data_IF_933517209115
#
_entry.id   IF_933517209115
#
_cell.length_a   1.000
_cell.length_b   1.000
_cell.length_c   1.000
_cell.angle_alpha   90.00
_cell.angle_beta   90.00
_cell.angle_gamma   90.00
#
_symmetry.space_group_name_H-M   'P 1'
#
loop_
_entity.id
_entity.type
_entity.pdbx_description
1 polymer ?
#
# COMPACT_ATOMS: atom_id res chain seq x y z
N UNK A 1 -14.87 16.05 -24.42
CA UNK A 1 -15.16 15.21 -23.50
C UNK A 1 -14.45 15.69 -22.30
N UNK A 2 -14.84 16.44 -21.13
CA UNK A 2 -14.27 16.12 -20.24
C UNK A 2 -14.21 14.58 -19.59
N UNK A 3 -12.66 14.32 -19.28
CA UNK A 3 -12.40 12.91 -18.72
C UNK A 3 -12.89 13.27 -17.33
N UNK A 4 -13.67 11.68 -17.07
CA UNK A 4 -14.59 11.78 -15.66
C UNK A 4 -13.06 11.25 -14.88
N UNK A 5 -12.72 11.75 -13.72
CA UNK A 5 -12.09 11.30 -12.98
C UNK A 5 -12.76 10.18 -11.92
N UNK A 6 -12.03 8.76 -12.43
CA UNK A 6 -12.59 7.76 -11.65
C UNK A 6 -12.50 7.76 -10.26
N UNK A 7 -12.56 8.26 -9.30
CA UNK A 7 -12.46 8.42 -7.84
C UNK A 7 -12.74 9.86 -7.68
N UNK A 8 -13.74 10.59 -8.78
CA UNK A 8 -14.05 12.22 -7.78
C UNK A 8 -14.62 11.55 -6.70
N UNK A 9 -14.48 12.88 -5.56
CA UNK A 9 -15.37 12.67 -4.52
C UNK A 9 -15.24 11.50 -3.76
N UNK A 10 -14.15 10.46 -3.95
CA UNK A 10 -13.50 9.14 -2.48
C UNK A 10 -12.78 9.86 -1.85
N UNK A 11 -12.88 9.50 -0.93
CA UNK A 11 -11.86 9.43 0.28
C UNK A 11 -10.82 8.48 0.68
N UNK A 12 -9.54 8.92 -0.12
CA UNK A 12 -8.39 7.48 0.53
C UNK A 12 -7.48 7.98 1.40
N UNK A 13 -7.19 6.28 2.01
CA UNK A 13 -5.79 6.80 3.25
C UNK A 13 -5.42 5.57 2.70
N UNK A 14 -3.88 6.26 2.01
CA UNK A 14 -2.77 5.82 2.36
C UNK A 14 -1.43 5.14 3.37
N UNK A 15 -1.62 3.98 3.85
CA UNK A 15 -0.97 4.07 5.22
C UNK A 15 0.46 3.92 4.18
N UNK A 16 2.14 4.63 5.07
CA UNK A 16 3.02 4.81 4.71
C UNK A 16 3.63 5.52 3.62
N UNK A 17 2.82 6.50 3.40
CA UNK A 17 3.08 7.22 1.97
C UNK A 17 3.57 8.40 2.43
N UNK A 18 4.49 8.60 3.14
CA UNK A 18 5.50 9.67 2.96
C UNK A 18 6.54 9.70 1.64
N UNK A 19 6.70 8.57 1.07
CA UNK A 19 8.13 8.05 0.00
C UNK A 19 7.68 6.81 -0.85
N UNK A 20 8.48 6.68 -1.43
CA UNK A 20 8.10 5.57 -2.82
C UNK A 20 7.36 5.34 -3.24
N UNK A 21 6.89 3.77 -3.40
CA UNK A 21 5.87 3.29 -3.40
C UNK A 21 3.98 3.67 -3.39
N UNK A 22 4.20 3.93 -1.88
CA UNK A 22 3.43 4.66 -0.97
C UNK A 22 2.71 6.13 -1.87
N UNK A 23 3.81 7.01 -2.10
CA UNK A 23 3.31 8.53 -2.38
C UNK A 23 3.39 8.49 -3.34
N UNK A 24 3.75 7.41 -5.11
CA UNK A 24 3.13 7.42 -6.14
C UNK A 24 1.63 6.98 -5.80
N UNK A 25 1.43 6.08 -5.16
CA UNK A 25 0.07 5.59 -4.57
C UNK A 25 -0.59 6.67 -4.76
N UNK A 26 -0.42 7.44 -3.26
CA UNK A 26 -1.19 8.53 -3.23
C UNK A 26 -1.35 9.87 -4.36
N UNK A 27 -0.24 9.86 -5.30
CA UNK A 27 -0.24 10.67 -6.05
C UNK A 27 -1.36 10.47 -7.21
N UNK A 28 -1.61 9.28 -7.48
CA UNK A 28 -2.42 8.61 -8.42
C UNK A 28 -3.56 8.30 -7.92
N UNK A 29 -4.52 7.83 -6.80
CA UNK A 29 -5.22 8.44 -6.47
C UNK A 29 -5.88 10.20 -6.48
N UNK A 30 -4.98 10.10 -5.71
CA UNK A 30 -5.27 12.33 -6.18
C UNK A 30 -5.71 12.77 -7.77
N UNK A 31 -4.77 12.46 -8.42
CA UNK A 31 -5.27 12.75 -9.71
C UNK A 31 -6.16 12.32 -10.26
N UNK A 32 -6.71 10.75 -9.95
CA UNK A 32 -7.94 10.90 -9.98
C UNK A 32 -9.28 11.22 -9.55
N UNK A 33 -9.05 12.08 -9.00
CA UNK A 33 -10.07 12.84 -8.39
C UNK A 33 -10.34 12.52 -6.43
N UNK A 34 -9.59 11.66 -5.80
CA UNK A 34 -9.94 11.38 -4.33
C UNK A 34 -9.26 12.41 -3.41
N UNK A 35 -9.55 13.11 -2.69
CA UNK A 35 -9.30 13.51 -1.22
C UNK A 35 -8.19 12.28 -0.57
N UNK A 36 -6.92 12.48 -0.61
CA UNK A 36 -5.85 11.66 0.11
C UNK A 36 -5.56 11.53 1.04
N UNK A 37 -5.22 11.10 2.51
CA UNK A 37 -4.44 10.77 3.17
C UNK A 37 -3.14 10.18 3.22
N UNK A 38 -2.01 11.29 3.23
CA UNK A 38 -0.59 10.60 3.18
C UNK A 38 -0.58 10.35 4.58
N UNK A 39 -0.62 8.84 5.08
CA UNK A 39 0.06 8.46 6.60
C UNK A 39 1.70 8.55 6.56
N UNK A 40 2.34 8.91 7.62
CA UNK A 40 3.59 8.55 7.89
C UNK A 40 3.81 8.57 9.30
N UNK A 41 5.16 7.41 9.92
CA UNK A 41 5.53 7.57 10.89
C UNK A 41 6.31 8.38 11.37
N UNK A 42 6.98 8.62 10.78
CA UNK A 42 8.94 9.53 11.70
C UNK A 42 9.06 10.34 10.62
N UNK A 43 8.51 10.24 8.76
CA UNK A 43 9.15 11.24 7.98
C UNK A 43 8.12 12.47 7.77
N UNK A 44 7.95 13.43 8.62
CA UNK A 44 6.55 14.24 8.32
C UNK A 44 7.11 15.33 6.99
N UNK A 45 8.17 16.07 7.24
CA UNK A 45 9.11 16.73 6.26
C UNK A 45 8.74 16.16 4.57
N UNK A 46 8.71 14.50 4.49
CA UNK A 46 8.65 13.81 3.04
C UNK A 46 7.12 13.59 3.01
N UNK A 47 5.74 13.37 4.00
CA UNK A 47 4.85 13.36 3.63
C UNK A 47 4.25 14.81 3.68
N UNK A 48 4.72 16.09 3.96
CA UNK A 48 4.57 17.31 3.84
C UNK A 48 4.76 17.59 1.91
N UNK A 49 5.53 17.22 1.85
CA UNK A 49 6.25 17.15 0.60
C UNK A 49 5.27 16.61 -0.32
N UNK A 50 4.86 15.45 -0.57
CA UNK A 50 4.02 14.84 -1.17
C UNK A 50 2.59 15.19 -1.52
N UNK A 51 1.89 15.80 -0.18
CA UNK A 51 0.94 16.60 0.10
C UNK A 51 0.99 18.41 -0.67
N UNK A 52 2.14 19.24 -1.06
CA UNK A 52 2.54 19.66 -1.48
C UNK A 52 2.36 19.50 -3.16
N UNK A 53 2.83 18.28 -3.99
CA UNK A 53 3.09 17.96 -5.35
C UNK A 53 1.69 17.80 -5.71
N UNK A 54 1.08 17.03 -4.32
CA UNK A 54 -0.58 16.52 -4.94
C UNK A 54 -1.37 18.30 -5.24
N UNK A 55 -1.17 19.19 -4.06
CA UNK A 55 -1.89 20.02 -4.23
C UNK A 55 -1.38 20.72 -5.61
N UNK A 56 -0.09 21.35 -5.43
CA UNK A 56 0.01 21.55 -7.03
C UNK A 56 -0.33 21.00 -8.35
N UNK A 57 -0.73 19.80 -8.16
CA UNK A 57 -0.74 19.40 -9.31
C UNK A 57 -2.98 19.86 -9.36
N UNK A 58 -3.31 20.63 -8.33
CA UNK A 58 -4.65 20.61 -8.28
C UNK A 58 -5.41 19.39 -7.45
N UNK A 59 -5.36 18.65 -6.61
CA UNK A 59 -5.71 17.30 -5.77
C UNK A 59 -5.46 17.84 -4.75
N UNK A 60 -6.22 17.09 -3.67
CA UNK A 60 -6.46 17.02 -2.27
C UNK A 60 -6.03 16.77 -1.45
N UNK A 61 -4.92 16.55 -0.93
CA UNK A 61 -4.40 15.79 0.14
C UNK A 61 -4.06 16.50 1.84
N UNK A 62 -4.05 15.70 2.88
CA UNK A 62 -3.84 16.03 4.00
C UNK A 62 -2.16 14.97 4.22
N UNK A 63 -1.36 15.49 5.53
CA UNK A 63 -0.51 14.53 6.02
C UNK A 63 -0.79 14.15 7.49
N UNK A 64 -0.98 12.95 7.76
CA UNK A 64 -1.39 12.55 9.31
C UNK A 64 -0.54 11.28 9.42
N UNK A 65 0.27 11.82 10.97
CA UNK A 65 0.98 11.02 11.52
C UNK A 65 0.12 9.41 12.17
N UNK A 66 0.95 8.17 12.17
CA UNK A 66 0.06 7.21 12.76
C UNK A 66 1.72 6.23 12.17
N UNK A 67 1.48 5.63 13.52
CA UNK A 67 2.66 4.11 13.10
C UNK A 67 1.06 3.04 13.41
N UNK A 68 1.30 2.23 12.02
CA UNK A 68 -0.08 1.68 12.24
C UNK A 68 0.19 0.26 13.09
N UNK A 69 1.66 -0.41 13.28
CA UNK A 69 1.41 -1.37 14.26
C UNK A 69 1.52 -0.61 16.00
N UNK A 70 0.75 -0.03 16.22
CA UNK A 70 0.09 0.39 17.11
C UNK A 70 -1.41 0.73 17.46
N UNK A 71 -1.98 0.33 18.05
CA UNK A 71 -3.50 0.07 17.88
C UNK A 71 -3.97 1.52 17.72
N UNK A 72 -3.55 2.34 19.14
CA UNK A 72 -3.83 3.89 19.66
C UNK A 72 -3.63 4.90 18.35
N UNK A 73 -2.48 4.69 17.43
CA UNK A 73 -2.09 5.49 16.57
C UNK A 73 -2.56 5.15 15.44
N UNK A 74 -3.11 3.91 15.68
CA UNK A 74 -4.07 3.42 13.28
C UNK A 74 -5.29 3.75 13.89
N UNK A 75 -5.93 3.86 15.50
CA UNK A 75 -7.45 4.47 15.64
C UNK A 75 -7.43 5.69 14.98
N UNK A 76 -6.40 6.73 15.63
CA UNK A 76 -6.11 8.03 15.74
C UNK A 76 -6.16 8.42 14.00
N UNK A 77 -5.09 7.51 13.44
CA UNK A 77 -5.09 8.09 12.25
C UNK A 77 -6.46 7.95 11.78
N UNK A 78 -6.83 6.82 11.97
CA UNK A 78 -8.44 6.89 10.76
C UNK A 78 -9.30 7.94 11.41
N UNK A 79 -9.41 8.20 12.96
CA UNK A 79 -10.46 9.49 13.05
C UNK A 79 -10.29 10.52 12.59
N UNK A 80 -9.11 10.59 12.71
CA UNK A 80 -8.76 12.30 12.33
C UNK A 80 -8.64 12.42 10.53
N UNK A 81 -8.64 11.00 9.86
CA UNK A 81 -8.87 11.15 8.40
C UNK A 81 -10.52 10.95 8.13
N UNK A 82 -11.02 10.63 9.20
CA UNK A 82 -12.79 11.05 8.82
C UNK A 82 -12.92 11.96 9.34
N UNK A 83 -12.59 13.03 10.52
CA UNK A 83 -13.13 14.05 10.39
C UNK A 83 -12.68 15.25 9.30
N UNK A 84 -11.70 15.16 8.43
CA UNK A 84 -11.31 16.10 7.61
C UNK A 84 -11.88 15.51 6.26
N UNK A 85 -12.04 14.53 5.75
CA UNK A 85 -12.95 14.28 4.86
C UNK A 85 -14.27 12.79 4.43
N UNK A 86 -14.59 12.94 5.90
CA UNK A 86 -15.93 11.76 5.82
C UNK A 86 -15.35 10.69 6.22
N UNK A 87 -16.83 9.64 5.66
CA UNK A 87 -16.52 8.32 5.29
C UNK A 87 -15.71 7.58 4.63
N UNK A 88 -14.59 6.59 4.70
CA UNK A 88 -13.43 6.11 4.21
C UNK A 88 -14.22 5.20 2.87
N UNK A 89 -13.86 5.73 2.00
CA UNK A 89 -14.12 4.76 0.02
C UNK A 89 -13.39 3.95 0.39
N UNK A 90 -11.92 4.29 0.25
CA UNK A 90 -10.80 3.41 -0.54
C UNK A 90 -9.39 3.41 0.65
N UNK A 91 -9.09 1.99 1.85
CA UNK A 91 -7.86 1.92 2.33
C UNK A 91 -7.04 1.43 1.27
N UNK A 92 -5.90 1.85 1.14
CA UNK A 92 -4.39 1.38 0.96
C UNK A 92 -3.78 1.19 2.17
N UNK A 93 -3.30 -0.09 2.45
CA UNK A 93 -2.61 -0.62 3.15
C UNK A 93 -0.89 -0.94 2.53
N UNK A 94 -0.51 0.14 2.58
CA UNK A 94 0.79 -0.06 1.71
C UNK A 94 2.00 -0.05 3.20
N UNK A 95 1.89 0.52 4.30
CA UNK A 95 2.80 0.53 5.47
C UNK A 95 3.64 -0.78 5.02
N UNK A 96 4.95 -0.74 5.43
CA UNK A 96 5.68 -2.13 4.98
C UNK A 96 7.21 -1.70 5.04
N UNK A 97 7.69 -2.62 5.79
CA UNK A 97 9.74 -2.49 6.11
C UNK A 97 9.78 -4.03 5.50
N UNK A 98 10.88 -3.87 4.75
CA UNK A 98 11.80 -5.22 4.63
C UNK A 98 13.24 -5.17 5.32
N UNK A 99 13.76 -6.59 5.14
CA UNK A 99 15.00 -6.52 6.15
C UNK A 99 15.53 -7.99 5.42
N UNK A 100 16.59 -8.22 4.81
CA UNK A 100 16.70 -9.74 4.30
C UNK A 100 18.07 -10.49 5.36
N UNK A 101 17.81 -11.20 5.45
CA UNK A 101 19.05 -11.94 6.33
C UNK A 101 18.29 -13.58 6.42
N UNK A 102 20.04 -14.18 6.28
CA UNK A 102 19.29 -15.88 6.03
C UNK A 102 19.18 -16.17 7.12
N UNK A 103 18.66 -17.62 7.25
CA UNK A 103 17.99 -18.25 8.28
C UNK A 103 18.78 -18.22 9.26
N UNK A 104 20.15 -18.61 9.45
CA UNK A 104 20.76 -18.55 11.24
C UNK A 104 20.89 -16.98 11.86
N UNK A 105 20.50 -15.69 11.12
CA UNK A 105 20.74 -14.54 11.26
C UNK A 105 19.22 -13.75 11.75
N UNK A 106 18.25 -14.55 11.99
CA UNK A 106 16.74 -14.07 12.28
C UNK A 106 16.53 -14.40 14.09
N UNK A 107 16.43 -13.40 14.16
CA UNK A 107 16.12 -13.22 15.57
C UNK A 107 14.56 -12.51 15.90
N UNK A 108 14.22 -12.66 17.31
CA UNK A 108 12.93 -12.83 17.84
C UNK A 108 12.70 -10.68 17.57
N UNK A 109 13.61 -10.27 17.62
CA UNK A 109 13.17 -8.77 17.32
C UNK A 109 12.95 -8.60 15.94
N UNK A 110 14.08 -9.46 14.85
CA UNK A 110 13.60 -9.12 13.63
C UNK A 110 12.10 -9.78 12.93
N UNK A 111 11.99 -11.17 13.43
CA UNK A 111 10.43 -11.28 12.88
C UNK A 111 9.19 -10.07 13.80
N UNK A 112 9.39 -9.67 14.58
CA UNK A 112 8.23 -8.81 15.41
C UNK A 112 8.30 -7.63 14.63
N UNK A 113 9.32 -7.23 14.36
CA UNK A 113 9.96 -5.66 13.41
C UNK A 113 8.98 -6.02 12.48
N UNK A 114 8.90 -6.73 11.64
CA UNK A 114 8.50 -6.82 10.18
C UNK A 114 7.17 -7.71 10.06
N UNK A 115 6.51 -8.70 11.24
CA UNK A 115 5.50 -9.01 11.48
C UNK A 115 4.40 -8.33 12.20
N UNK A 116 4.73 -6.93 13.34
CA UNK A 116 3.95 -5.99 13.57
C UNK A 116 3.79 -4.87 12.83
N UNK A 117 4.54 -4.68 11.62
CA UNK A 117 4.48 -3.97 10.48
C UNK A 117 3.50 -3.83 9.54
N UNK A 118 3.99 -5.06 9.57
CA UNK A 118 3.46 -5.44 7.36
C UNK A 118 2.08 -6.46 7.76
N UNK A 119 1.99 -6.95 8.90
CA UNK A 119 0.78 -8.08 9.46
C UNK A 119 0.27 -7.04 10.44
N UNK A 120 0.66 -7.12 11.40
CA UNK A 120 -0.29 -6.66 12.50
C UNK A 120 -0.90 -5.19 12.08
N UNK A 121 0.04 -4.12 11.84
CA UNK A 121 -0.79 -3.03 11.11
C UNK A 121 -1.23 -3.03 9.67
N UNK A 122 -1.62 -4.16 8.93
CA UNK A 122 -2.61 -3.99 8.38
C UNK A 122 -3.80 -4.69 8.93
N UNK A 123 -4.23 -5.17 9.61
CA UNK A 123 -5.08 -5.68 10.43
C UNK A 123 -5.73 -4.43 11.18
N UNK A 124 -4.75 -3.85 12.18
CA UNK A 124 -5.24 -2.50 12.80
C UNK A 124 -5.90 -1.81 11.94
N UNK A 125 -5.14 -0.85 11.24
CA UNK A 125 -5.55 -0.03 10.12
C UNK A 125 -6.84 -0.48 9.50
N UNK A 126 -7.14 -1.79 8.73
CA UNK A 126 -8.23 -2.44 8.36
C UNK A 126 -9.44 -2.03 9.53
N UNK A 127 -9.46 -2.95 10.48
CA UNK A 127 -10.51 -3.09 11.67
C UNK A 127 -10.42 -1.65 12.33
N UNK A 128 -9.50 -0.36 12.39
CA UNK A 128 -10.61 0.51 12.41
C UNK A 128 -11.20 1.64 11.26
N UNK A 129 -10.68 1.62 9.93
CA UNK A 129 -10.94 1.75 8.65
C UNK A 129 -12.77 1.26 8.77
N UNK A 130 -12.50 -0.07 8.94
CA UNK A 130 -14.32 -0.60 8.93
C UNK A 130 -15.40 0.10 9.72
N UNK A 131 -14.57 0.69 10.97
CA UNK A 131 -15.77 1.18 11.54
C UNK A 131 -16.35 2.51 10.66
N UNK A 132 -15.93 2.61 10.09
CA UNK A 132 -16.31 4.32 9.33
C UNK A 132 -16.03 4.08 7.46
N UNK A 133 -15.87 2.98 7.25
CA UNK A 133 -16.40 2.91 5.93
C UNK A 133 -17.61 2.91 5.40
N UNK A 134 -17.78 3.58 4.10
CA UNK A 134 -19.00 4.21 3.61
C UNK A 134 -20.00 3.07 3.71
N UNK A 135 -21.74 3.47 3.72
CA UNK A 135 -22.41 2.54 3.64
C UNK A 135 -22.61 2.02 1.96
N UNK A 136 -22.16 2.48 1.24
CA UNK A 136 -22.67 2.15 0.01
C UNK A 136 -21.26 0.68 -0.76
N UNK A 137 -19.90 0.98 0.35
CA UNK A 137 -19.19 -0.23 0.19
C UNK A 137 -18.25 1.04 -0.20
N UNK A 138 -17.01 0.28 -0.64
CA UNK A 138 -15.50 0.60 -1.07
C UNK A 138 -14.70 -0.42 -1.67
N UNK A 139 -12.97 -0.23 -1.56
CA UNK A 139 -11.96 -0.40 -1.82
C UNK A 139 -10.99 -0.64 -0.67
N UNK A 140 -10.68 -2.04 -0.43
CA UNK A 140 -9.44 -2.00 0.29
C UNK A 140 -7.94 -2.70 -0.97
N UNK A 141 -6.95 -2.22 -0.91
CA UNK A 141 -6.07 -2.66 -1.23
C UNK A 141 -4.77 -3.08 -0.12
N UNK A 142 -4.03 -3.86 -0.48
CA UNK A 142 -3.21 -4.61 0.63
C UNK A 142 -1.84 -4.49 -0.68
N UNK A 143 -0.54 -3.86 -0.25
CA UNK A 143 0.33 -3.79 -0.66
C UNK A 143 1.41 -5.12 -0.78
N UNK A 144 1.49 -6.05 -1.40
CA UNK A 144 2.27 -7.47 -1.04
C UNK A 144 3.30 -7.49 -1.61
N UNK A 145 3.87 -8.68 -2.19
CA UNK A 145 5.35 -8.68 -2.63
C UNK A 145 5.44 -9.74 -3.69
N UNK A 146 6.06 -9.78 -5.06
CA UNK A 146 6.04 -10.61 -5.51
C UNK A 146 7.21 -11.89 -4.86
N UNK A 147 7.84 -11.41 -3.76
CA UNK A 147 8.91 -12.59 -2.90
C UNK A 147 7.45 -13.50 -2.55
N UNK A 148 6.56 -12.88 -2.41
CA UNK A 148 5.00 -14.41 -1.70
C UNK A 148 5.09 -15.28 -2.67
N UNK A 149 5.26 -14.86 -3.82
CA UNK A 149 5.32 -16.45 -4.74
C UNK A 149 6.77 -16.86 -5.15
N UNK A 150 7.47 -15.93 -5.44
CA UNK A 150 8.91 -16.32 -5.56
C UNK A 150 9.58 -17.20 -4.52
N UNK A 151 9.60 -16.74 -3.74
CA UNK A 151 10.59 -17.32 -2.08
C UNK A 151 12.26 -16.82 -2.55
N UNK A 152 12.47 -15.89 -3.07
CA UNK A 152 14.19 -15.96 -2.99
C UNK A 152 14.70 -16.38 -1.62
N UNK A 153 16.03 -16.49 -1.74
CA UNK A 153 16.46 -17.16 -0.58
C UNK A 153 17.20 -15.85 0.50
N UNK A 154 17.20 -15.99 1.94
CA UNK A 154 17.39 -14.73 2.75
C UNK A 154 16.18 -13.53 3.10
N UNK A 155 14.57 -13.93 2.27
CA UNK A 155 13.77 -12.98 2.43
C UNK A 155 13.01 -14.37 3.36
N UNK A 156 13.12 -15.20 4.07
CA UNK A 156 12.32 -16.15 4.84
C UNK A 156 11.11 -15.19 5.80
N UNK A 157 11.52 -14.26 6.64
CA UNK A 157 10.39 -13.68 7.35
C UNK A 157 9.88 -12.37 6.74
N UNK A 158 10.32 -11.55 5.83
CA UNK A 158 9.84 -11.03 4.90
C UNK A 158 8.74 -11.43 3.84
N UNK A 159 9.14 -12.53 3.72
CA UNK A 159 8.15 -13.63 2.39
C UNK A 159 7.02 -13.92 3.24
N UNK A 160 7.60 -15.06 4.39
CA UNK A 160 6.20 -14.84 5.50
C UNK A 160 5.18 -13.94 5.93
N UNK A 161 5.97 -12.55 6.00
CA UNK A 161 4.67 -11.34 6.11
C UNK A 161 4.30 -11.08 4.41
N UNK A 162 4.45 -10.99 3.93
CA UNK A 162 3.70 -10.56 2.33
C UNK A 162 2.90 -11.95 2.36
N UNK A 163 3.23 -13.34 2.00
CA UNK A 163 1.97 -14.63 2.19
C UNK A 163 1.26 -14.77 2.94
N UNK A 164 1.11 -13.73 4.18
CA UNK A 164 0.14 -13.31 4.98
C UNK A 164 -0.56 -12.69 4.51
N UNK A 165 -0.43 -11.52 4.00
CA UNK A 165 -1.21 -10.57 3.40
C UNK A 165 -1.87 -10.44 2.06
N UNK A 166 -1.21 -11.91 1.75
CA UNK A 166 -1.90 -12.39 0.39
C UNK A 166 -3.43 -13.26 0.92
N UNK A 167 -2.94 -14.14 2.15
CA UNK A 167 -3.69 -14.88 2.93
C UNK A 167 -4.68 -14.15 3.51
N UNK A 168 -4.76 -12.86 4.28
CA UNK A 168 -5.33 -12.01 4.81
C UNK A 168 -6.28 -11.39 3.60
N UNK A 169 -6.02 -10.53 2.53
CA UNK A 169 -7.08 -10.39 1.16
C UNK A 169 -7.86 -11.60 0.43
N UNK A 170 -7.31 -12.80 0.86
CA UNK A 170 -8.46 -13.73 0.34
C UNK A 170 -9.15 -13.91 1.56
N UNK A 171 -8.72 -14.23 2.38
CA UNK A 171 -10.21 -13.90 3.40
C UNK A 171 -11.03 -12.76 4.05
N UNK A 172 -10.36 -11.57 4.18
CA UNK A 172 -11.05 -10.32 4.32
C UNK A 172 -12.06 -10.39 3.15
N UNK A 173 -11.54 -10.48 1.64
CA UNK A 173 -12.53 -10.61 0.77
C UNK A 173 -13.86 -11.18 0.85
N UNK A 174 -14.02 -12.33 1.30
CA UNK A 174 -14.61 -13.18 1.41
C UNK A 174 -16.03 -12.59 2.86
N UNK A 175 -15.30 -11.74 3.76
CA UNK A 175 -15.47 -11.52 4.77
C UNK A 175 -16.53 -10.39 5.02
N UNK A 176 -15.74 -9.41 3.98
CA UNK A 176 -16.15 -8.07 3.74
C UNK A 176 -16.93 -7.57 2.35
N UNK A 177 -17.16 -8.98 1.69
CA UNK A 177 -18.04 -8.93 0.64
C UNK A 177 -19.58 -8.77 0.51
N UNK A 178 -19.98 -8.87 1.78
CA UNK A 178 -21.45 -8.47 2.27
C UNK A 178 -22.03 -7.22 2.60
N UNK A 179 -20.79 -6.59 2.91
CA UNK A 179 -20.50 -4.97 2.90
C UNK A 179 -20.60 -4.31 2.11
N UNK A 180 -19.80 -4.48 0.87
CA UNK A 180 -19.83 -4.16 -0.71
C UNK A 180 -18.32 -4.21 -0.91
N UNK A 181 -17.44 -4.32 0.28
CA UNK A 181 -16.22 -3.67 0.26
C UNK A 181 -14.97 -4.65 -0.43
N UNK A 182 -14.80 -4.23 -1.66
CA UNK A 182 -13.88 -5.31 -2.17
C UNK A 182 -12.91 -5.51 -1.43
N UNK A 183 -11.56 -6.48 -1.25
CA UNK A 183 -10.75 -6.55 -1.11
C UNK A 183 -9.16 -7.54 -1.98
N UNK A 184 -8.62 -6.66 -2.08
CA UNK A 184 -7.38 -6.86 -3.15
C UNK A 184 -6.25 -6.61 -2.72
N UNK A 185 -5.37 -7.14 -3.23
CA UNK A 185 -3.54 -6.97 -3.10
C UNK A 185 -2.92 -6.27 -4.59
N UNK A 186 -2.22 -5.82 -4.26
CA UNK A 186 -1.25 -5.50 -5.34
C UNK A 186 0.60 -6.22 -5.07
N UNK A 187 1.19 -6.97 -5.82
CA UNK A 187 2.65 -7.10 -5.51
C UNK A 187 3.60 -6.45 -6.27
N UNK A 188 4.39 -5.99 -6.29
CA UNK A 188 4.98 -5.29 -6.71
C UNK A 188 6.33 -5.99 -7.00
N UNK A 189 6.81 -6.15 -8.11
CA UNK A 189 8.36 -6.34 -8.52
C UNK A 189 9.43 -5.66 -8.27
N UNK A 190 11.14 -5.87 -8.77
CA UNK A 190 12.15 -5.17 -8.21
C UNK A 190 11.48 -3.72 -8.24
N UNK A 191 11.33 -2.97 -6.99
CA UNK A 191 10.79 -1.41 -7.36
C UNK A 191 12.04 -0.39 -7.09
N UNK A 192 12.27 0.17 -7.48
CA UNK A 192 13.27 1.30 -7.16
C UNK A 192 12.71 2.22 -6.20
N UNK A 193 13.02 2.08 -5.15
CA UNK A 193 12.59 2.97 -4.15
C UNK A 193 13.37 3.74 -2.81
N UNK A 194 12.93 4.47 -2.22
CA UNK A 194 14.21 5.42 -1.28
C UNK A 194 14.26 4.05 -0.33
N UNK A 195 13.62 3.01 -0.07
CA UNK A 195 13.86 1.68 0.97
C UNK A 195 14.96 0.82 0.29
N UNK A 196 14.87 0.78 -1.01
CA UNK A 196 16.02 0.03 -1.86
C UNK A 196 17.02 0.74 -1.52
N UNK A 197 17.40 2.08 -1.90
CA UNK A 197 18.31 3.53 -1.82
C UNK A 197 19.35 3.45 -0.17
N UNK A 198 18.26 3.27 0.58
CA UNK A 198 18.36 3.47 1.88
C UNK A 198 19.32 2.23 2.69
N UNK A 199 18.41 0.71 1.97
CA UNK A 199 19.50 -0.24 2.51
C UNK A 199 20.82 -0.87 0.95
N UNK A 200 21.37 -0.17 0.42
CA UNK A 200 22.17 0.17 -0.46
C UNK A 200 21.67 -1.07 -1.53
N UNK A 201 20.77 -1.47 -1.58
CA UNK A 201 20.08 -2.64 -2.45
C UNK A 201 20.14 -2.36 -4.46
N UNK A 202 20.63 -1.06 -4.35
CA UNK A 202 19.81 -0.42 -6.18
C UNK A 202 20.35 -1.22 -7.13
N UNK A 203 21.81 -2.48 -6.98
CA UNK A 203 22.61 -2.39 -8.01
C UNK A 203 22.10 -4.13 -8.09
N UNK A 204 21.78 -4.64 -6.96
CA UNK A 204 20.77 -6.13 -6.81
C UNK A 204 19.33 -5.53 -7.52
N UNK A 205 18.77 -4.59 -7.55
CA UNK A 205 17.08 -4.36 -7.64
C UNK A 205 17.12 -3.71 -9.38
N UNK A 206 18.60 -3.54 -9.43
CA UNK A 206 18.35 -3.58 -10.98
C UNK A 206 18.98 -4.26 -12.37
N UNK A 207 19.68 -5.42 -11.62
CA UNK A 207 20.20 -6.91 -12.28
C UNK A 207 18.99 -7.76 -11.98
N UNK A 208 17.63 -7.41 -11.12
CA UNK A 208 16.44 -7.96 -10.99
C UNK A 208 15.60 -7.98 -11.63
N UNK A 209 15.82 -6.08 -11.99
CA UNK A 209 15.00 -5.64 -13.32
C UNK A 209 15.80 -5.99 -14.74
N UNK A 210 16.52 -5.99 -14.91
CA UNK A 210 17.15 -6.58 -16.23
C UNK A 210 16.24 -8.45 -16.64
N UNK A 211 16.62 -9.02 -15.43
CA UNK A 211 16.21 -10.17 -15.84
C UNK A 211 14.58 -9.75 -15.57
N UNK A 212 13.65 -8.87 -15.73
CA UNK A 212 12.59 -9.02 -15.91
C UNK A 212 12.11 -8.84 -17.74
N UNK A 213 10.96 -9.77 -17.89
CA UNK A 213 10.49 -9.24 -19.55
C UNK A 213 10.22 -8.32 -20.19
N UNK A 214 10.15 -7.25 -19.08
CA UNK A 214 9.93 -5.89 -19.73
C UNK A 214 11.76 -5.03 -20.03
N UNK A 215 12.66 -5.98 -19.07
CA UNK A 215 14.21 -5.92 -19.27
C UNK A 215 14.61 -4.40 -18.05
N UNK A 216 13.44 -3.92 -17.64
CA UNK A 216 14.02 -2.75 -16.54
C UNK A 216 13.52 -3.37 -14.64
N UNK A 217 14.37 -2.17 -14.25
CA UNK A 217 13.71 -2.13 -13.11
C UNK A 217 12.56 -1.26 -12.55
N UNK A 218 11.80 -1.75 -12.27
CA UNK A 218 10.16 -1.35 -12.10
C UNK A 218 10.25 0.55 -11.17
N UNK A 219 9.78 1.71 -11.44
CA UNK A 219 9.35 2.82 -10.83
C UNK A 219 8.05 2.84 -9.83
N UNK A 220 8.00 3.89 -8.88
CA UNK A 220 6.77 4.04 -8.05
C UNK A 220 5.61 4.13 -8.69
N UNK A 221 5.70 4.83 -9.89
CA UNK A 221 4.82 5.22 -10.97
C UNK A 221 4.04 4.21 -11.34
N UNK A 222 4.93 3.41 -11.62
CA UNK A 222 4.08 1.58 -12.55
C UNK A 222 3.84 1.12 -11.31
N UNK A 223 3.23 1.75 -10.26
CA UNK A 223 2.18 0.99 -9.12
C UNK A 223 0.64 1.83 -9.16
N UNK A 224 1.03 2.70 -9.25
CA UNK A 224 -0.17 3.64 -8.48
C UNK A 224 -1.59 3.00 -10.01
N UNK A 225 -1.47 3.02 -10.97
CA UNK A 225 -2.31 2.44 -12.04
C UNK A 225 -3.09 1.63 -11.76
N UNK A 226 -2.31 0.61 -11.64
CA UNK A 226 -3.01 -0.39 -10.65
C UNK A 226 -3.72 -0.20 -9.57
N UNK A 227 -3.19 -0.02 -8.59
CA UNK A 227 -3.95 0.41 -7.27
C UNK A 227 -5.21 1.32 -7.50
N UNK A 228 -4.96 2.89 -8.38
CA UNK A 228 -6.46 3.28 -9.18
C UNK A 228 -6.93 2.17 -9.83
N UNK A 229 -7.03 1.40 -10.72
CA UNK A 229 -7.86 0.04 -10.91
C UNK A 229 -8.61 -0.44 -10.27
N UNK A 230 -8.28 -1.14 -9.31
CA UNK A 230 -8.47 -1.66 -8.17
C UNK A 230 -9.34 -1.16 -6.92
N UNK A 231 -9.12 0.50 -7.19
CA UNK A 231 -10.01 1.37 -6.54
C UNK A 231 -11.11 1.43 -7.25
N UNK A 232 -10.85 1.87 -8.16
CA UNK A 232 -12.24 2.41 -9.14
C UNK A 232 -13.37 1.19 -9.29
N UNK A 233 -14.41 1.88 -9.94
CA UNK A 233 -15.52 0.70 -10.34
C UNK A 233 -15.16 0.26 -11.72
N UNK A 234 -14.15 0.43 -12.51
CA UNK A 234 -13.85 -0.83 -13.09
C UNK A 234 -12.99 -2.32 -12.52
N UNK A 235 -12.95 -1.85 -11.70
CA UNK A 235 -13.02 -3.09 -10.56
C UNK A 235 -13.93 -3.83 -9.85
N UNK A 236 -15.36 -3.18 -10.30
CA UNK A 236 -16.29 -3.86 -9.45
C UNK A 236 -16.76 -5.20 -9.21
N UNK A 237 -16.16 -6.41 -10.25
CA UNK A 237 -16.01 -7.33 -10.00
C UNK A 237 -14.75 -8.30 -9.13
N UNK A 238 -13.89 -7.78 -9.03
CA UNK A 238 -12.64 -8.01 -8.50
C UNK A 238 -12.70 -7.90 -6.87
N UNK A 239 -12.61 -8.57 -6.43
CA UNK A 239 -12.02 -9.21 -5.00
C UNK A 239 -11.58 -10.46 -4.77
N UNK A 240 -10.90 -10.12 -3.64
CA UNK A 240 -9.55 -11.85 -3.18
C UNK A 240 -8.47 -11.51 -4.16
N UNK A 241 -8.19 -10.83 -5.40
CA UNK A 241 -6.94 -11.41 -6.35
C UNK A 241 -6.02 -10.46 -5.54
N UNK A 242 -4.75 -10.90 -6.55
CA UNK A 242 -3.45 -10.78 -6.23
C UNK A 242 -3.32 -10.18 -7.66
N UNK A 243 -2.57 -9.08 -7.91
CA UNK A 243 -2.65 -8.45 -9.11
C UNK A 243 -1.41 -8.22 -9.53
N UNK A 244 -0.55 -8.89 -9.71
CA UNK A 244 1.11 -8.41 -10.27
C UNK A 244 1.49 -7.96 -10.58
N UNK A 245 2.43 -6.65 -10.66
CA UNK A 245 2.87 -5.53 -11.31
C UNK A 245 4.32 -5.41 -10.85
N UNK A 246 5.20 -6.67 -12.15
CA UNK A 246 6.23 -6.95 -11.72
C UNK A 246 6.90 -6.71 -13.15
N UNK A 247 7.04 -5.80 -14.21
CA UNK A 247 7.73 -6.26 -15.14
C UNK A 247 8.08 -7.85 -16.18
N UNK A 248 7.06 -8.82 -15.26
CA UNK A 248 7.02 -10.39 -15.78
C UNK A 248 7.97 -11.06 -14.96
N UNK A 249 8.75 -10.36 -14.31
CA UNK A 249 9.54 -11.30 -12.99
C UNK A 249 8.53 -12.54 -12.66
N UNK A 250 9.01 -13.38 -12.50
CA UNK A 250 7.82 -14.79 -11.52
C UNK A 250 8.85 -15.36 -10.83
#
# INVERSE_FOLDING_TARGET
>A
MALTLKLAGKHAIVTGSSKGIGAAIAKALAAEGASVVVNYSASKDAADAVVAAITAAGGKAIALHGNVAKPEDAAKLIADSVAAYGPVDILVNNAGVFDFKPLEAITPEHFHRLFDINVLGTILATQEALKHFNPAGGAIINTSSIVSMDSPAGTGVYNATKSAVDGLTRTFSKELGPRKIRVNSVNPGPIESDGVHAQGLLDTFIKLGEATALGRIGQPEDIGPGVVYLASDDAAWVTGTTLTISGGLK
#
